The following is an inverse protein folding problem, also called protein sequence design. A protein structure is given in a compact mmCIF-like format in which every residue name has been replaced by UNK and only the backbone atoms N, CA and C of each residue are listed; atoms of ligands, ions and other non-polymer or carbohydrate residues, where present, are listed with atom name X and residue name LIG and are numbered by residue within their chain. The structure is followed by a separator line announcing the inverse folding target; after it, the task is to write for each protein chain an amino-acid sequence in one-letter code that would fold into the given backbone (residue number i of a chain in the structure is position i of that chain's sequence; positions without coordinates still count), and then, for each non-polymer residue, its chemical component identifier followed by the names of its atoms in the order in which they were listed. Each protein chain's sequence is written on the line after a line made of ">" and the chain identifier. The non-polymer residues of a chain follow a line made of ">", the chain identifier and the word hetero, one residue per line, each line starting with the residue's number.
data_IF_919313554617
#
_entry.id   IF_919313554617
#
_cell.length_a   1.000
_cell.length_b   1.000
_cell.length_c   1.000
_cell.angle_alpha   90.00
_cell.angle_beta   90.00
_cell.angle_gamma   90.00
#
_symmetry.space_group_name_H-M   'P 1'
#
loop_
_entity.id
_entity.type
_entity.pdbx_description
1 polymer ?
#
# COMPACT_ATOMS: atom_id res chain seq x y z
N UNK A 1 6.27 -6.91 7.30
CA UNK A 1 5.58 -5.82 8.26
C UNK A 1 4.23 -5.39 8.55
N UNK A 2 3.77 -4.70 8.99
CA UNK A 2 2.11 -4.60 9.51
C UNK A 2 1.70 -3.52 9.59
N UNK A 3 0.50 -3.17 9.30
CA UNK A 3 -0.34 -2.10 9.19
C UNK A 3 -0.29 -1.84 10.77
N UNK A 4 -0.82 -0.54 10.57
CA UNK A 4 -1.28 0.28 11.92
C UNK A 4 -2.51 0.03 12.37
N UNK A 5 -3.13 -1.57 11.62
CA UNK A 5 -4.20 -2.18 12.48
C UNK A 5 -4.20 -3.63 12.57
N UNK A 6 -2.54 -4.03 12.52
CA UNK A 6 -1.93 -5.05 13.50
C UNK A 6 -2.21 -5.86 12.21
N UNK A 7 -2.46 -5.65 10.84
CA UNK A 7 -2.74 -6.82 10.11
C UNK A 7 -1.66 -6.86 9.16
N UNK A 8 -1.21 -8.43 8.64
CA UNK A 8 0.17 -8.81 8.09
C UNK A 8 0.06 -8.32 6.89
N UNK A 9 1.05 -7.69 6.28
CA UNK A 9 1.21 -7.20 5.24
C UNK A 9 1.73 -8.31 4.49
N UNK A 10 1.16 -8.56 2.75
CA UNK A 10 1.94 -9.56 1.88
C UNK A 10 3.05 -9.23 1.52
N UNK A 11 3.97 -10.18 1.78
CA UNK A 11 5.35 -10.06 0.73
C UNK A 11 5.21 -9.45 -0.13
N UNK A 12 4.28 -9.65 -1.05
CA UNK A 12 4.51 -9.25 -2.46
C UNK A 12 4.28 -7.40 -2.17
N UNK A 13 3.78 -7.00 -1.54
CA UNK A 13 3.34 -5.69 -1.34
C UNK A 13 4.45 -5.18 -0.35
N UNK A 14 4.81 -5.44 0.92
CA UNK A 14 6.14 -5.35 1.91
C UNK A 14 7.20 -5.32 0.60
N UNK A 15 7.91 -6.20 -0.07
CA UNK A 15 8.99 -5.55 -0.94
C UNK A 15 8.79 -4.89 -2.18
N UNK A 16 7.85 -4.50 -2.38
CA UNK A 16 7.52 -3.63 -3.44
C UNK A 16 7.24 -2.01 -3.22
N UNK A 17 6.74 -2.08 -1.56
CA UNK A 17 7.17 -0.99 -0.72
C UNK A 17 8.34 -0.40 -1.02
N UNK A 18 9.41 -1.64 -0.44
CA UNK A 18 10.82 -1.39 -0.09
C UNK A 18 11.67 -1.15 -1.00
N UNK A 19 10.89 -1.44 -2.19
CA UNK A 19 11.88 -0.61 -3.08
C UNK A 19 11.93 0.79 -3.24
N UNK A 20 11.33 1.44 -2.85
CA UNK A 20 11.37 2.93 -2.80
C UNK A 20 11.22 3.17 -1.19
N UNK A 21 12.40 3.82 -0.95
CA UNK A 21 12.98 4.28 0.44
C UNK A 21 11.55 5.42 0.94
N UNK A 22 11.38 6.12 0.48
CA UNK A 22 9.78 6.75 0.69
C UNK A 22 8.74 6.32 0.97
N UNK A 23 8.09 5.23 0.09
CA UNK A 23 7.16 4.71 0.32
C UNK A 23 7.24 3.74 1.24
N UNK A 24 7.41 3.50 2.33
CA UNK A 24 7.35 2.51 3.81
C UNK A 24 6.33 4.36 4.40
N UNK A 25 7.37 5.46 4.65
CA UNK A 25 6.98 6.16 5.42
C UNK A 25 5.84 7.02 4.68
N UNK A 26 5.49 6.70 3.39
CA UNK A 26 4.08 7.53 2.68
C UNK A 26 2.76 6.75 3.08
N UNK A 27 3.47 5.09 2.91
CA UNK A 27 1.98 3.78 3.87
C UNK A 27 1.64 3.88 5.03
N UNK A 28 2.82 4.80 6.41
CA UNK A 28 2.85 4.47 7.64
C UNK A 28 1.44 6.27 7.65
N UNK A 29 2.08 7.07 7.14
CA UNK A 29 1.20 8.39 6.95
C UNK A 29 -0.49 8.07 6.69
N UNK A 30 -0.87 6.84 5.87
CA UNK A 30 -2.01 6.79 5.44
C UNK A 30 -3.00 6.40 5.96
N UNK A 31 -4.20 6.30 5.76
CA UNK A 31 -5.34 5.98 7.26
C UNK A 31 -5.42 5.00 7.30
N UNK A 32 -5.29 4.28 8.29
CA UNK A 32 -5.55 2.58 8.80
C UNK A 32 -6.61 2.12 8.01
N UNK A 33 -7.93 2.31 7.71
CA UNK A 33 -8.80 2.51 6.79
C UNK A 33 -8.29 1.89 5.16
N UNK A 34 -7.64 2.67 4.61
CA UNK A 34 -6.95 2.80 3.51
C UNK A 34 -6.09 1.52 3.14
N UNK A 35 -5.40 1.19 4.44
CA UNK A 35 -4.09 0.39 4.46
C UNK A 35 -5.15 -0.94 4.29
N UNK A 36 -5.85 -1.32 4.81
CA UNK A 36 -7.22 -2.43 5.16
C UNK A 36 -7.66 -3.03 3.90
N UNK A 37 -7.93 -1.87 3.34
CA UNK A 37 -8.83 -1.72 1.78
C UNK A 37 -7.98 -2.04 0.70
N UNK A 38 -6.74 -1.75 0.94
CA UNK A 38 -5.82 -2.25 -0.33
C UNK A 38 -5.06 -3.77 0.22
N UNK A 39 -5.33 -3.92 0.70
CA UNK A 39 -4.68 -5.52 1.72
C UNK A 39 -6.12 -6.43 1.23
N UNK A 40 -7.32 -6.59 1.64
CA UNK A 40 -7.84 -6.65 1.23
C UNK A 40 -8.21 -6.98 -0.68
N UNK A 41 -7.79 -5.67 -1.64
CA UNK A 41 -7.63 -6.02 -2.53
C UNK A 41 -6.79 -6.74 -3.31
N UNK A 42 -5.55 -6.58 -2.27
CA UNK A 42 -4.49 -7.44 -2.79
C UNK A 42 -4.77 -8.92 -2.67
N UNK A 43 -5.02 -9.40 -1.64
CA UNK A 43 -5.44 -10.36 -1.05
C UNK A 43 -6.60 -11.16 -2.00
N UNK A 44 -8.00 -10.54 -2.39
CA UNK A 44 -8.82 -11.02 -3.18
C UNK A 44 -8.22 -11.28 -4.75
N UNK A 45 -7.16 -11.27 -5.60
CA UNK A 45 -6.48 -11.22 -6.38
C UNK A 45 -5.39 -12.48 -5.83
N UNK A 46 -6.42 -13.68 -6.94
CA UNK A 46 -5.73 -14.73 -6.37
C UNK A 46 -4.54 -15.31 -7.78
N UNK A 47 -5.01 -14.38 -8.69
CA UNK A 47 -3.56 -15.03 -10.19
C UNK A 47 -2.45 -14.24 -9.65
N UNK A 48 -1.20 -14.49 -10.01
CA UNK A 48 -0.08 -13.63 -9.33
C UNK A 48 -0.05 -12.79 -10.30
N UNK A 49 0.05 -12.58 -11.30
CA UNK A 49 0.11 -11.53 -12.57
C UNK A 49 -1.07 -10.42 -12.16
N UNK A 50 -2.12 -10.40 -11.46
CA UNK A 50 -2.91 -10.02 -11.58
C UNK A 50 -2.78 -8.89 -9.86
N UNK A 51 -2.13 -9.95 -9.47
CA UNK A 51 -1.71 -9.66 -8.18
C UNK A 51 -0.39 -8.40 -8.12
N UNK A 52 0.37 -8.39 -9.19
CA UNK A 52 1.62 -7.49 -9.27
C UNK A 52 0.94 -6.50 -9.88
N UNK A 53 0.01 -6.41 -10.67
CA UNK A 53 -1.05 -4.98 -11.52
C UNK A 53 -1.69 -3.85 -9.95
N UNK A 54 -2.19 -5.07 -9.29
CA UNK A 54 -2.74 -4.52 -7.96
C UNK A 54 -1.53 -3.89 -7.07
N UNK A 55 -0.25 -4.60 -7.10
CA UNK A 55 0.52 -3.61 -6.23
C UNK A 55 1.38 -2.51 -6.81
N UNK A 56 1.52 -2.63 -7.78
CA UNK A 56 1.92 -1.17 -8.83
C UNK A 56 0.48 -0.28 -8.05
N UNK A 57 -0.76 -0.43 -8.65
CA UNK A 57 -1.78 0.03 -8.36
C UNK A 57 -1.74 0.77 -7.07
N UNK A 58 -1.98 -0.02 -6.17
CA UNK A 58 -1.49 0.08 -4.54
C UNK A 58 -0.49 1.65 -4.45
N UNK A 59 0.47 1.39 -4.76
CA UNK A 59 1.64 1.88 -4.31
C UNK A 59 1.23 3.57 -5.43
N UNK A 60 0.60 3.54 -6.59
CA UNK A 60 -0.23 4.57 -7.30
C UNK A 60 -1.04 5.91 -5.90
N UNK A 61 -2.06 4.88 -5.55
CA UNK A 61 -2.90 5.47 -4.57
C UNK A 61 -2.44 5.85 -3.40
N UNK A 62 -1.46 5.44 -2.88
CA UNK A 62 -0.13 5.48 -1.86
C UNK A 62 0.20 7.01 -1.95
N UNK A 63 0.95 6.87 -3.33
CA UNK A 63 1.39 8.30 -3.69
C UNK A 63 0.52 9.12 -3.86
N UNK A 64 -0.62 9.19 -4.71
CA UNK A 64 -2.43 10.22 -5.15
C UNK A 64 -2.40 10.57 -3.35
N UNK A 65 -2.78 9.84 -2.43
CA UNK A 65 -3.22 9.88 -1.28
C UNK A 65 -2.48 10.66 -0.46
N UNK A 66 -0.85 10.53 -0.65
CA UNK A 66 -0.09 11.18 0.41
C UNK A 66 0.23 12.31 -0.41
N UNK A 67 0.11 13.00 -1.81
CA UNK A 67 0.49 13.93 -2.14
C UNK A 67 -0.74 15.33 -1.85
N UNK A 68 -2.24 14.23 -2.66
CA UNK A 68 -3.33 15.32 -1.87
C UNK A 68 -3.60 15.79 -0.79
N UNK A 69 -3.09 14.95 0.65
CA UNK A 69 -2.44 15.24 1.88
C UNK A 69 -1.69 16.67 2.25
N UNK A 70 -0.40 16.57 1.68
CA UNK A 70 0.65 17.55 1.48
C UNK A 70 0.19 18.55 0.77
N UNK A 71 -0.34 18.69 -0.12
CA UNK A 71 -1.24 20.15 -0.42
C UNK A 71 -1.86 20.76 0.08
N UNK A 72 -2.68 20.16 1.36
CA UNK A 72 -3.33 21.16 2.35
C UNK A 72 -2.74 21.59 2.96
N UNK A 73 -1.45 21.62 3.57
CA UNK A 73 -0.57 22.18 4.42
C UNK A 73 0.54 23.43 3.59
#
# INVERSE_FOLDING_TARGET
>A
MKTKLGQTIPDDLSGALQKDPVMPGMWDKLRPSCQRTYIEYLVEAKKPETRTRRVERILKMTADCYQRHQKKT
#
